data_IF_739061530947
#
_entry.id   IF_739061530947
#
_cell.length_a   1.000
_cell.length_b   1.000
_cell.length_c   1.000
_cell.angle_alpha   90.00
_cell.angle_beta   90.00
_cell.angle_gamma   90.00
#
_symmetry.space_group_name_H-M   'P 1'
#
loop_
_entity.id
_entity.type
_entity.pdbx_description
1 polymer ?
#
# COMPACT_ATOMS: atom_id res chain seq x y z
N UNK A 1 40.35 44.86 -14.52
CA UNK A 1 38.63 44.28 -14.15
C UNK A 1 38.12 43.22 -14.55
N UNK A 2 37.85 42.12 -14.24
CA UNK A 2 36.81 41.06 -14.96
C UNK A 2 35.30 41.94 -15.74
N UNK A 3 34.81 41.21 -16.19
CA UNK A 3 33.22 41.99 -16.38
C UNK A 3 31.97 41.51 -15.30
N UNK A 4 31.78 42.17 -15.59
CA UNK A 4 30.12 42.22 -14.22
C UNK A 4 29.66 40.73 -14.70
N UNK A 5 29.30 40.64 -15.62
CA UNK A 5 28.88 39.17 -16.30
C UNK A 5 29.23 37.68 -16.04
N UNK A 6 30.90 37.91 -16.19
CA UNK A 6 31.57 37.10 -15.90
C UNK A 6 31.75 36.44 -13.91
N UNK A 7 31.28 37.30 -13.32
CA UNK A 7 31.06 37.90 -11.98
C UNK A 7 29.71 36.92 -11.56
N UNK A 8 28.84 37.10 -12.03
CA UNK A 8 27.77 36.52 -12.32
C UNK A 8 27.21 34.99 -12.86
N UNK A 9 28.16 35.10 -13.79
CA UNK A 9 28.33 33.90 -14.12
C UNK A 9 29.37 32.41 -13.31
N UNK A 10 29.87 32.64 -12.70
CA UNK A 10 30.72 31.98 -11.41
C UNK A 10 30.07 32.26 -10.47
N UNK A 11 29.25 33.38 -9.77
CA UNK A 11 28.15 32.90 -8.73
C UNK A 11 27.45 31.92 -9.40
N UNK A 12 26.65 31.78 -10.76
CA UNK A 12 25.56 30.63 -10.68
C UNK A 12 26.46 29.52 -11.04
N UNK A 13 27.60 29.42 -11.43
CA UNK A 13 28.24 28.44 -11.37
C UNK A 13 28.44 27.27 -10.21
N UNK A 14 28.84 28.52 -9.24
CA UNK A 14 28.82 27.66 -7.74
C UNK A 14 27.43 27.51 -7.31
N UNK A 15 26.45 27.92 -7.49
CA UNK A 15 25.12 27.87 -7.24
C UNK A 15 24.38 26.41 -7.70
N UNK A 16 24.87 25.90 -8.85
CA UNK A 16 24.08 25.43 -9.52
C UNK A 16 25.47 24.61 -10.42
N UNK A 17 25.95 23.78 -9.85
CA UNK A 17 27.07 23.32 -9.90
C UNK A 17 26.42 21.68 -11.30
N UNK A 18 25.93 21.69 -10.83
CA UNK A 18 25.61 20.50 -11.95
C UNK A 18 24.68 20.94 -13.60
N UNK A 19 24.66 22.24 -13.71
CA UNK A 19 24.68 23.47 -14.94
C UNK A 19 25.62 22.97 -15.99
N UNK A 20 25.20 22.62 -16.87
CA UNK A 20 26.01 22.31 -18.18
C UNK A 20 26.16 23.32 -19.24
N UNK A 21 25.29 24.48 -18.67
CA UNK A 21 25.98 25.82 -19.55
C UNK A 21 26.84 26.51 -19.60
N UNK A 22 27.37 26.82 -20.68
CA UNK A 22 28.32 27.76 -21.13
C UNK A 22 28.50 29.14 -21.01
N UNK A 23 29.24 30.23 -20.77
CA UNK A 23 29.44 31.64 -20.56
C UNK A 23 28.66 32.12 -22.29
N UNK A 24 27.66 32.49 -21.47
CA UNK A 24 27.12 33.28 -23.15
C UNK A 24 26.56 34.67 -22.66
N UNK A 25 27.00 35.44 -22.33
CA UNK A 25 26.51 36.69 -21.59
C UNK A 25 24.80 37.73 -22.40
N UNK A 26 24.42 36.42 -22.93
CA UNK A 26 23.27 37.29 -23.59
C UNK A 26 22.50 38.12 -22.58
N UNK A 27 21.18 39.33 -22.31
CA UNK A 27 20.87 39.54 -21.52
C UNK A 27 19.76 38.50 -20.93
N UNK A 28 19.24 37.47 -21.43
CA UNK A 28 18.22 36.72 -20.87
C UNK A 28 19.12 35.66 -19.87
N UNK A 29 20.24 35.49 -20.64
CA UNK A 29 21.30 34.27 -19.48
C UNK A 29 21.73 34.89 -18.44
N UNK A 30 22.05 35.96 -18.49
CA UNK A 30 22.02 37.33 -17.17
C UNK A 30 21.43 37.32 -16.41
N UNK A 31 19.81 37.24 -16.21
CA UNK A 31 18.41 37.49 -15.73
C UNK A 31 18.39 36.03 -14.99
N UNK A 32 18.33 35.05 -16.44
CA UNK A 32 18.18 33.70 -15.52
C UNK A 32 19.34 33.41 -14.32
N UNK A 33 20.90 33.65 -14.58
CA UNK A 33 21.71 33.59 -13.60
C UNK A 33 21.43 33.99 -12.51
N UNK A 34 20.95 35.38 -11.99
CA UNK A 34 20.69 35.74 -11.11
C UNK A 34 18.93 35.54 -10.51
N UNK A 35 18.42 35.12 -11.54
CA UNK A 35 17.18 34.39 -10.70
C UNK A 35 17.79 33.06 -9.97
N UNK A 36 18.47 32.25 -10.27
CA UNK A 36 18.88 31.39 -9.76
C UNK A 36 19.96 31.18 -8.55
N UNK A 37 20.83 32.20 -8.56
CA UNK A 37 21.62 32.97 -7.72
C UNK A 37 20.89 33.39 -6.49
N UNK A 38 19.68 33.87 -6.83
CA UNK A 38 18.61 34.74 -5.83
C UNK A 38 17.89 33.20 -5.17
N UNK A 39 17.66 32.41 -5.94
CA UNK A 39 16.87 31.42 -5.59
C UNK A 39 17.39 30.75 -4.85
N UNK A 40 18.72 29.95 -4.65
CA UNK A 40 19.60 29.49 -4.06
C UNK A 40 20.18 30.23 -2.66
N UNK A 41 20.10 31.28 -2.44
CA UNK A 41 20.53 32.42 -1.40
C UNK A 41 19.40 32.34 -0.93
N UNK A 42 18.08 32.12 -1.46
CA UNK A 42 16.77 31.87 -0.46
C UNK A 42 16.28 30.63 0.06
N UNK A 43 17.06 29.60 -0.49
CA UNK A 43 17.03 28.40 -0.19
C UNK A 43 17.88 27.94 1.18
N UNK A 44 19.12 28.49 0.85
CA UNK A 44 20.12 28.61 1.92
C UNK A 44 19.42 29.15 3.90
N UNK A 45 18.13 29.89 3.49
CA UNK A 45 17.72 30.23 4.44
C UNK A 45 16.15 29.39 4.71
N UNK A 46 16.17 27.87 4.16
CA UNK A 46 15.48 27.21 4.92
C UNK A 46 15.83 26.51 5.86
N UNK A 47 15.17 25.93 6.42
CA UNK A 47 15.69 25.27 7.98
C UNK A 47 16.41 23.83 7.08
N UNK A 48 17.17 23.30 7.37
CA UNK A 48 17.75 22.19 7.11
C UNK A 48 17.01 21.13 7.99
N UNK A 49 16.16 20.21 7.47
CA UNK A 49 15.57 19.37 7.80
C UNK A 49 16.47 17.95 8.14
N UNK A 50 16.26 17.94 9.82
CA UNK A 50 16.99 16.70 10.41
C UNK A 50 16.54 15.42 10.27
N UNK A 51 16.56 14.58 9.50
CA UNK A 51 16.02 13.35 9.22
C UNK A 51 17.21 12.55 10.32
N UNK A 52 16.59 11.53 11.35
CA UNK A 52 16.87 10.41 12.25
C UNK A 52 16.36 9.08 12.18
N UNK A 53 17.04 8.42 11.06
CA UNK A 53 15.49 6.97 11.22
C UNK A 53 15.72 5.87 12.13
N UNK A 54 16.80 6.56 13.24
CA UNK A 54 16.72 5.62 14.11
C UNK A 54 15.85 4.91 14.91
N UNK A 55 15.08 5.79 16.05
CA UNK A 55 13.99 5.89 16.51
C UNK A 55 12.99 5.29 16.16
N UNK A 56 12.88 5.48 14.31
CA UNK A 56 11.65 4.37 13.87
C UNK A 56 12.03 3.06 13.61
N UNK A 57 13.31 3.00 12.99
CA UNK A 57 13.81 1.52 12.99
C UNK A 57 13.86 0.76 14.07
N UNK A 58 13.79 1.51 15.20
CA UNK A 58 13.53 0.24 16.70
C UNK A 58 11.97 0.02 16.70
N UNK A 59 11.15 0.64 16.26
CA UNK A 59 10.02 0.62 16.40
C UNK A 59 9.20 -0.62 15.71
N UNK A 60 9.96 -0.25 14.21
CA UNK A 60 9.57 -0.99 12.80
C UNK A 60 10.06 -2.27 13.49
N UNK A 61 11.44 -2.94 13.92
CA UNK A 61 11.52 -4.03 14.29
C UNK A 61 10.71 -4.48 15.88
N UNK A 62 10.38 -4.03 16.79
CA UNK A 62 9.24 -4.32 17.55
C UNK A 62 8.20 -5.01 17.27
N UNK A 63 7.52 -3.82 16.22
CA UNK A 63 5.81 -3.77 15.47
C UNK A 63 6.03 -4.75 13.99
N UNK A 64 6.79 -4.93 13.58
CA UNK A 64 6.62 -5.34 12.07
C UNK A 64 5.96 -6.28 12.48
N UNK A 65 5.01 -6.84 10.99
CA UNK A 65 4.07 -8.59 10.66
C UNK A 65 5.11 -9.11 9.89
N UNK A 66 5.21 -10.21 10.24
CA UNK A 66 6.00 -11.24 8.87
C UNK A 66 5.05 -12.14 8.57
N UNK A 67 3.69 -12.51 8.89
CA UNK A 67 3.09 -13.62 8.39
C UNK A 67 1.63 -13.33 8.48
N UNK A 68 0.61 -13.37 8.26
CA UNK A 68 -0.96 -12.94 8.58
C UNK A 68 -1.35 -12.71 9.37
N UNK A 69 -1.18 -14.20 9.67
CA UNK A 69 -1.79 -14.78 11.15
C UNK A 69 -0.90 -13.83 12.34
N UNK A 70 0.26 -13.03 11.94
CA UNK A 70 0.85 -11.87 12.92
C UNK A 70 0.11 -10.39 13.20
N UNK A 71 -1.07 -10.47 12.46
CA UNK A 71 -1.94 -9.62 12.10
C UNK A 71 -2.67 -8.73 13.35
N UNK A 72 -3.36 -8.36 14.27
CA UNK A 72 -4.44 -7.97 15.43
C UNK A 72 -5.40 -8.69 14.82
N UNK A 73 -6.21 -8.93 15.42
CA UNK A 73 -7.59 -9.45 14.69
C UNK A 73 -8.68 -8.30 13.90
N UNK A 74 -8.39 -7.33 14.42
CA UNK A 74 -9.49 -6.08 13.66
C UNK A 74 -8.65 -5.99 12.28
N UNK A 75 -7.37 -6.13 12.25
CA UNK A 75 -6.58 -5.63 11.45
C UNK A 75 -6.54 -6.97 10.39
N UNK A 76 -6.88 -8.21 10.59
CA UNK A 76 -6.65 -9.09 9.68
C UNK A 76 -8.24 -9.06 9.17
N UNK A 77 -9.52 -8.67 9.75
CA UNK A 77 -10.67 -9.01 9.01
C UNK A 77 -10.91 -7.92 8.37
N UNK A 78 -10.40 -6.48 8.41
CA UNK A 78 -9.92 -5.32 7.19
C UNK A 78 -8.99 -6.41 6.33
N UNK A 79 -8.33 -6.92 6.56
CA UNK A 79 -7.82 -7.13 4.66
C UNK A 79 -8.29 -8.54 4.42
N UNK A 80 -8.78 -8.94 5.14
CA UNK A 80 -9.58 -10.08 4.49
C UNK A 80 -11.02 -9.45 4.21
N UNK A 81 -11.44 -8.37 4.45
CA UNK A 81 -12.73 -7.62 3.21
C UNK A 81 -11.99 -7.10 2.37
N UNK A 82 -10.48 -6.47 2.24
CA UNK A 82 -10.28 -6.32 1.23
C UNK A 82 -9.87 -7.56 0.18
N UNK A 83 -9.57 -8.46 0.77
CA UNK A 83 -9.68 -9.64 -0.38
C UNK A 83 -10.66 -9.94 -0.74
N UNK A 84 -12.01 -10.02 -0.54
CA UNK A 84 -13.30 -10.23 -1.11
C UNK A 84 -13.53 -9.14 -1.67
N UNK A 85 -12.98 -8.04 -2.16
CA UNK A 85 -13.51 -6.90 -2.91
C UNK A 85 -12.56 -7.32 -3.87
N UNK A 86 -11.69 -8.01 -3.92
CA UNK A 86 -10.89 -8.66 -5.29
C UNK A 86 -11.02 -10.36 -5.73
N UNK A 87 -12.20 -10.56 -5.12
CA UNK A 87 -12.36 -12.03 -5.51
C UNK A 87 -11.77 -12.68 -6.69
N UNK A 88 -10.91 -13.65 -6.42
CA UNK A 88 -10.32 -14.46 -7.68
C UNK A 88 -8.75 -13.68 -7.68
N UNK A 89 -8.79 -12.70 -7.35
CA UNK A 89 -7.34 -12.31 -7.34
C UNK A 89 -6.17 -12.20 -6.71
N UNK A 90 -5.01 -12.47 -6.48
CA UNK A 90 -3.55 -12.10 -5.60
C UNK A 90 -3.79 -10.75 -4.73
N UNK A 91 -3.95 -10.89 -3.41
CA UNK A 91 -3.95 -9.50 -2.59
C UNK A 91 -2.69 -9.47 -1.60
N UNK A 92 -2.19 -9.02 -1.10
CA UNK A 92 -1.38 -8.38 -0.60
C UNK A 92 -1.24 -7.69 0.37
N UNK A 93 -1.33 -7.27 1.66
CA UNK A 93 -1.16 -6.44 3.09
C UNK A 93 -0.22 -5.82 2.63
N UNK A 94 0.34 -4.56 2.61
CA UNK A 94 1.52 -3.74 2.88
C UNK A 94 1.60 -2.65 3.58
N UNK A 95 2.56 -1.72 3.33
CA UNK A 95 2.61 -0.39 4.09
C UNK A 95 2.81 -0.39 5.31
N UNK A 96 2.57 0.84 5.99
CA UNK A 96 2.92 1.27 7.08
C UNK A 96 2.72 -0.36 8.22
N UNK A 97 1.72 -0.77 8.09
CA UNK A 97 1.09 -2.01 8.99
C UNK A 97 1.41 -3.41 8.74
N UNK A 98 2.49 -3.39 7.90
CA UNK A 98 2.93 -4.69 7.41
C UNK A 98 4.77 -4.10 7.91
N UNK A 99 5.02 -3.07 7.87
CA UNK A 99 6.40 -2.79 7.97
C UNK A 99 6.42 -2.01 9.76
N UNK A 100 5.49 -2.09 10.34
CA UNK A 100 5.32 -1.70 12.19
C UNK A 100 5.65 -0.30 11.98
N UNK A 101 5.50 0.49 11.30
CA UNK A 101 5.17 2.24 11.35
C UNK A 101 4.39 3.01 11.37
N UNK A 102 3.17 1.79 11.97
CA UNK A 102 1.78 2.51 11.66
C UNK A 102 1.23 3.47 12.93
N UNK A 103 0.33 3.91 12.73
CA UNK A 103 -0.21 5.00 14.11
C UNK A 103 -1.72 4.52 14.22
N UNK A 104 -2.34 4.17 15.38
CA UNK A 104 -3.54 3.72 15.70
C UNK A 104 -3.88 4.90 16.56
N UNK A 105 -5.20 4.98 17.20
CA UNK A 105 -5.57 5.87 18.18
C UNK A 105 -5.01 5.57 19.66
N UNK A 106 -4.64 4.22 20.04
CA UNK A 106 -4.09 3.66 21.09
C UNK A 106 -2.69 4.38 21.30
N UNK A 107 -2.02 4.31 20.33
CA UNK A 107 -0.92 4.44 20.21
C UNK A 107 -0.43 6.15 20.82
N UNK A 108 1.24 5.40 22.00
CA UNK A 108 1.96 6.74 22.76
C UNK A 108 2.17 8.00 21.58
N UNK A 109 2.46 9.06 21.91
CA UNK A 109 3.45 10.17 21.38
C UNK A 109 4.58 9.42 20.74
N UNK A 110 5.28 8.58 21.33
CA UNK A 110 7.08 7.93 21.14
C UNK A 110 6.31 7.83 19.74
N UNK A 111 5.71 7.21 18.79
CA UNK A 111 5.64 6.49 17.79
C UNK A 111 5.66 7.57 16.39
N UNK A 112 4.78 8.53 16.47
CA UNK A 112 4.36 9.83 16.07
C UNK A 112 5.71 10.81 16.10
N UNK A 113 6.53 11.14 17.21
CA UNK A 113 7.64 11.42 17.37
C UNK A 113 8.90 10.97 16.68
N UNK A 114 8.84 9.55 16.75
CA UNK A 114 9.88 8.91 15.59
C UNK A 114 9.56 8.92 14.27
N UNK A 115 8.18 9.00 13.84
CA UNK A 115 7.64 8.62 12.42
C UNK A 115 8.43 10.27 12.55
N UNK A 116 8.31 11.23 12.61
CA UNK A 116 8.28 13.10 12.63
C UNK A 116 9.89 12.92 12.18
N UNK A 117 10.98 12.43 13.48
CA UNK A 117 11.85 12.68 13.15
C UNK A 117 12.73 11.96 11.64
N UNK A 118 11.97 10.40 11.16
CA UNK A 118 11.96 9.90 10.29
C UNK A 118 11.56 10.35 9.06
N UNK A 119 11.39 12.18 9.53
CA UNK A 119 10.60 12.54 8.12
C UNK A 119 9.17 12.44 7.48
N UNK A 120 8.75 11.34 7.84
CA UNK A 120 7.41 10.64 7.26
C UNK A 120 6.27 11.64 7.88
N UNK A 121 5.33 11.76 6.91
CA UNK A 121 3.72 12.70 7.21
C UNK A 121 3.66 12.64 8.47
N UNK A 122 2.80 13.57 9.48
CA UNK A 122 2.24 13.29 10.75
C UNK A 122 0.89 12.70 9.91
N UNK A 123 0.42 11.88 10.94
CA UNK A 123 -0.88 10.86 10.96
C UNK A 123 -0.84 10.45 12.44
N UNK A 124 -2.41 10.76 12.65
CA UNK A 124 -3.52 10.06 13.26
C UNK A 124 -3.44 8.42 13.54
N UNK A 125 -4.33 7.98 12.44
CA UNK A 125 -4.43 6.74 12.53
C UNK A 125 -3.58 6.51 10.71
N UNK A 126 -3.15 5.48 10.74
CA UNK A 126 -2.57 4.92 9.49
C UNK A 126 -3.49 4.07 9.12
N UNK A 127 -3.73 4.21 7.61
CA UNK A 127 -4.29 3.50 6.76
C UNK A 127 -4.11 2.27 6.49
N UNK A 128 -4.85 1.10 5.75
CA UNK A 128 -4.46 -0.32 5.66
C UNK A 128 -3.95 -0.19 3.72
N UNK A 129 -2.79 0.15 3.71
CA UNK A 129 -2.27 -0.08 1.95
C UNK A 129 -2.03 -1.57 1.96
N UNK A 130 -2.80 -2.00 0.33
CA UNK A 130 -2.72 -2.98 -0.02
C UNK A 130 -2.25 -3.11 -1.46
N UNK A 131 -1.93 -4.42 -1.95
CA UNK A 131 -1.63 -4.50 -3.02
C UNK A 131 -2.25 -5.37 -4.27
N UNK A 132 -2.04 -5.14 -5.09
CA UNK A 132 -2.86 -6.66 -6.13
C UNK A 132 -2.31 -6.46 -7.67
N UNK A 133 -2.62 -7.41 -8.46
CA UNK A 133 -2.44 -6.98 -10.22
C UNK A 133 -2.94 -5.74 -10.61
N UNK A 134 -2.53 -5.18 -11.85
CA UNK A 134 -3.01 -3.70 -12.13
C UNK A 134 -4.41 -3.85 -12.91
N UNK A 135 -4.83 -4.71 -13.51
CA UNK A 135 -6.13 -5.23 -14.11
C UNK A 135 -6.73 -5.81 -13.19
N UNK A 136 -6.63 -6.26 -11.53
CA UNK A 136 -7.65 -7.00 -10.56
C UNK A 136 -8.70 -5.40 -10.34
N UNK A 137 -9.84 -6.30 -11.04
CA UNK A 137 -11.34 -5.66 -10.81
C UNK A 137 -11.85 -5.67 -9.62
N UNK A 138 -11.95 -4.44 -8.98
CA UNK A 138 -13.06 -4.50 -7.52
C UNK A 138 -14.15 -4.70 -7.68
N UNK A 139 -14.72 -5.70 -6.89
CA UNK A 139 -16.23 -6.22 -7.22
C UNK A 139 -16.67 -5.49 -5.83
N UNK A 140 -16.43 -4.72 -5.12
CA UNK A 140 -17.28 -4.28 -3.93
C UNK A 140 -16.65 -2.76 -3.53
N UNK A 141 -17.58 -2.13 -2.72
CA UNK A 141 -16.65 -0.88 -1.28
C UNK A 141 -15.66 -1.48 -0.41
N UNK A 142 -14.52 -0.50 -0.87
CA UNK A 142 -13.23 -0.94 0.45
C UNK A 142 -13.88 -0.40 1.61
N UNK A 143 -13.28 -1.16 2.66
CA UNK A 143 -13.25 -0.89 4.02
C UNK A 143 -12.56 0.18 4.39
N UNK A 144 -13.19 1.18 5.45
CA UNK A 144 -12.87 2.45 5.51
C UNK A 144 -11.22 2.35 5.53
N UNK A 145 -10.64 3.37 5.02
CA UNK A 145 -9.13 3.53 5.28
C UNK A 145 -7.96 2.41 4.63
N UNK A 146 -9.01 1.75 3.76
CA UNK A 146 -8.37 0.97 2.77
C UNK A 146 -7.69 1.60 1.49
N UNK A 147 -6.49 1.39 1.06
CA UNK A 147 -5.85 2.07 0.09
C UNK A 147 -5.36 0.65 -0.83
N UNK A 148 -5.47 1.10 -2.00
CA UNK A 148 -5.34 0.21 -2.73
C UNK A 148 -3.93 1.31 -3.70
N UNK A 149 -2.45 0.35 -3.02
CA UNK A 149 -1.17 1.12 -3.51
C UNK A 149 -1.36 0.72 -5.22
N UNK A 150 -1.12 1.65 -6.23
CA UNK A 150 -0.95 1.70 -7.74
C UNK A 150 0.41 1.98 -8.03
N UNK A 151 1.36 2.04 -7.29
CA UNK A 151 3.07 2.07 -7.40
C UNK A 151 3.63 0.99 -7.12
N UNK A 152 5.11 0.55 -7.72
CA UNK A 152 5.87 -0.41 -6.91
C UNK A 152 5.83 -0.54 -5.89
N UNK A 153 5.26 -1.75 -5.14
CA UNK A 153 5.72 -1.69 -3.67
C UNK A 153 6.98 -2.45 -3.58
N UNK A 154 8.07 -1.91 -2.39
CA UNK A 154 9.07 -2.27 -2.05
C UNK A 154 8.85 -3.46 -1.41
N UNK A 155 9.53 -4.78 -1.51
CA UNK A 155 9.82 -5.90 -1.16
C UNK A 155 8.50 -6.43 0.38
N UNK A 156 8.22 -5.46 0.81
CA UNK A 156 7.21 -5.66 2.03
C UNK A 156 6.30 -6.45 2.34
N UNK A 157 6.03 -7.00 1.42
CA UNK A 157 4.40 -7.54 1.32
C UNK A 157 4.05 -8.93 2.06
N UNK A 158 2.57 -8.66 2.39
CA UNK A 158 2.06 -10.19 3.17
C UNK A 158 0.86 -10.78 2.12
N UNK A 159 0.96 -11.86 2.11
CA UNK A 159 0.16 -12.68 1.66
C UNK A 159 -1.61 -12.41 2.17
N UNK A 160 -2.26 -11.75 1.83
CA UNK A 160 -3.59 -12.21 1.98
C UNK A 160 -4.28 -13.38 1.79
N UNK A 161 -4.44 -14.46 2.62
CA UNK A 161 -5.16 -15.72 2.65
C UNK A 161 -6.91 -15.69 1.39
N UNK A 162 -6.41 -16.74 0.99
CA UNK A 162 -7.99 -16.62 -0.51
C UNK A 162 -8.17 -17.62 -0.06
N UNK A 163 -9.31 -17.72 -0.87
CA UNK A 163 -10.64 -18.93 -0.53
C UNK A 163 -9.74 -19.82 -1.86
N UNK A 164 -10.81 -21.22 -1.27
CA UNK A 164 -9.91 -22.62 -1.84
C UNK A 164 -11.42 -23.32 -2.34
N UNK A 165 -11.57 -22.96 -3.56
CA UNK A 165 -13.38 -23.84 -3.91
C UNK A 165 -12.75 -25.42 -4.35
N UNK A 166 -11.62 -25.42 -4.80
CA UNK A 166 -11.60 -27.30 -4.90
C UNK A 166 -12.16 -27.65 -4.14
N UNK A 167 -11.48 -27.49 -2.41
CA UNK A 167 -12.55 -27.90 -1.53
C UNK A 167 -13.48 -28.17 -1.38
N UNK A 168 -14.79 -27.39 -2.59
CA UNK A 168 -16.10 -27.41 -2.58
C UNK A 168 -16.84 -28.84 -3.61
N UNK A 169 -17.09 -29.99 -2.74
CA UNK A 169 -17.44 -30.87 -3.78
C UNK A 169 -18.77 -30.64 -5.07
N UNK A 170 -18.68 -30.98 -5.95
CA UNK A 170 -19.48 -30.32 -7.51
C UNK A 170 -21.03 -31.03 -6.97
N UNK A 171 -20.95 -31.94 -5.89
CA UNK A 171 -22.33 -32.43 -5.98
C UNK A 171 -22.80 -30.75 -4.50
N UNK A 172 -22.34 -29.98 -4.22
CA UNK A 172 -22.71 -29.07 -3.54
C UNK A 172 -23.03 -27.61 -4.71
N UNK A 173 -22.40 -28.27 -5.49
CA UNK A 173 -22.68 -26.40 -6.74
C UNK A 173 -24.29 -26.21 -6.71
N UNK A 174 -24.90 -26.98 -6.91
CA UNK A 174 -26.78 -26.63 -7.06
C UNK A 174 -27.08 -26.37 -5.37
N UNK A 175 -26.78 -26.36 -4.45
CA UNK A 175 -27.44 -25.59 -3.34
C UNK A 175 -26.43 -24.61 -2.84
N UNK A 176 -25.34 -24.63 -3.23
CA UNK A 176 -24.77 -23.05 -2.75
C UNK A 176 -25.01 -22.26 -3.75
N UNK A 177 -26.26 -22.50 -5.15
CA UNK A 177 -26.56 -21.61 -6.09
C UNK A 177 -27.96 -21.28 -5.66
N UNK A 178 -28.71 -21.94 -5.10
CA UNK A 178 -29.62 -21.79 -4.43
C UNK A 178 -29.50 -21.06 -3.07
N UNK A 179 -28.65 -21.13 -2.34
CA UNK A 179 -28.33 -20.05 -0.66
C UNK A 179 -28.13 -19.02 -1.62
N UNK A 180 -27.11 -18.48 -2.37
CA UNK A 180 -26.68 -17.05 -2.70
C UNK A 180 -27.67 -16.69 -4.06
N UNK A 181 -28.58 -17.50 -4.84
CA UNK A 181 -30.00 -16.65 -5.01
C UNK A 181 -31.30 -16.31 -3.84
N UNK A 182 -31.01 -17.15 -3.04
CA UNK A 182 -32.07 -17.11 -1.84
C UNK A 182 -31.18 -15.41 -0.81
N UNK A 183 -30.28 -14.85 -1.47
CA UNK A 183 -29.52 -14.40 -0.52
C UNK A 183 -29.11 -14.81 1.12
N UNK A 184 -29.11 -16.11 1.03
CA UNK A 184 -28.94 -17.23 2.90
C UNK A 184 -27.69 -17.07 2.87
N UNK A 185 -27.04 -15.34 2.87
CA UNK A 185 -25.61 -15.57 3.90
C UNK A 185 -24.72 -16.39 4.75
N UNK A 186 -26.00 -16.87 5.76
CA UNK A 186 -25.55 -17.71 7.06
C UNK A 186 -25.80 -19.14 6.26
N UNK A 187 -26.38 -19.76 5.74
CA UNK A 187 -26.41 -21.10 4.80
C UNK A 187 -25.26 -20.88 4.27
N UNK A 188 -24.74 -19.79 3.61
CA UNK A 188 -23.37 -19.75 2.03
C UNK A 188 -22.13 -20.02 3.47
N UNK A 189 -22.50 -19.46 4.85
CA UNK A 189 -20.92 -19.78 6.18
C UNK A 189 -20.80 -20.97 6.02
N UNK A 190 -22.06 -21.56 6.25
CA UNK A 190 -22.75 -22.72 6.75
C UNK A 190 -20.89 -24.29 5.69
N UNK A 191 -21.55 -23.85 4.45
CA UNK A 191 -21.19 -24.10 3.61
C UNK A 191 -19.60 -23.55 2.97
N UNK A 192 -19.16 -22.84 4.11
CA UNK A 192 -17.53 -22.08 3.98
C UNK A 192 -17.22 -23.02 4.94
N UNK A 193 -17.76 -23.28 6.13
CA UNK A 193 -17.06 -23.51 7.76
C UNK A 193 -17.17 -25.20 7.24
N UNK A 194 -17.95 -25.93 6.75
CA UNK A 194 -18.48 -27.29 6.33
C UNK A 194 -17.07 -28.05 5.58
N UNK A 195 -16.65 -27.30 4.61
CA UNK A 195 -15.30 -27.64 3.75
C UNK A 195 -14.16 -26.75 3.81
N UNK A 196 -14.36 -25.66 5.13
CA UNK A 196 -12.93 -25.13 5.03
C UNK A 196 -12.61 -24.86 4.00
N UNK A 197 -13.11 -23.87 2.92
CA UNK A 197 -13.19 -22.82 2.30
C UNK A 197 -12.03 -21.78 2.43
N UNK A 198 -11.68 -21.40 3.43
CA UNK A 198 -11.10 -20.79 3.98
C UNK A 198 -10.77 -20.64 5.59
N UNK A 199 -9.64 -20.02 5.95
CA UNK A 199 -9.69 -20.08 7.40
C UNK A 199 -10.38 -18.83 8.06
N UNK A 200 -11.00 -17.78 7.69
CA UNK A 200 -11.91 -16.98 7.99
C UNK A 200 -12.81 -17.17 8.68
N UNK A 201 -13.08 -16.65 9.95
CA UNK A 201 -14.37 -16.10 10.42
C UNK A 201 -14.98 -15.49 10.59
N UNK A 202 -16.30 -15.68 10.12
CA UNK A 202 -17.49 -14.48 10.14
C UNK A 202 -18.53 -14.40 11.69
N UNK A 203 -18.51 -13.05 11.67
CA UNK A 203 -18.71 -12.93 13.11
C UNK A 203 -20.07 -11.71 12.43
N UNK A 204 -19.73 -10.67 11.91
CA UNK A 204 -20.86 -9.42 12.03
C UNK A 204 -20.88 -8.28 10.62
N UNK A 205 -19.78 -9.00 9.86
CA UNK A 205 -20.05 -8.73 8.57
C UNK A 205 -20.25 -10.02 7.36
N UNK A 206 -21.31 -10.73 6.93
CA UNK A 206 -21.51 -11.31 5.46
C UNK A 206 -21.34 -11.08 4.38
N UNK A 207 -20.84 -9.67 4.19
CA UNK A 207 -20.64 -9.21 2.66
C UNK A 207 -19.61 -10.02 2.09
N UNK A 208 -18.25 -10.41 2.60
CA UNK A 208 -17.46 -10.76 1.94
C UNK A 208 -17.60 -12.44 1.78
N UNK A 209 -18.36 -13.10 2.34
CA UNK A 209 -18.75 -14.27 1.80
C UNK A 209 -19.79 -13.73 1.06
N UNK A 210 -20.45 -13.25 0.29
CA UNK A 210 -21.44 -12.83 -0.78
C UNK A 210 -20.40 -12.74 -1.85
N UNK A 211 -19.29 -11.85 -2.00
CA UNK A 211 -18.49 -11.51 -2.80
C UNK A 211 -17.55 -13.24 -3.41
N UNK A 212 -17.24 -13.76 -2.49
CA UNK A 212 -16.63 -14.70 -2.76
C UNK A 212 -17.47 -15.92 -2.97
N UNK A 213 -18.57 -15.86 -3.24
CA UNK A 213 -19.56 -16.76 -3.51
C UNK A 213 -20.21 -16.19 -4.82
N UNK A 214 -20.01 -15.12 -5.12
CA UNK A 214 -20.66 -14.63 -6.47
C UNK A 214 -19.64 -14.44 -7.39
N UNK A 215 -18.24 -14.78 -7.17
CA UNK A 215 -16.92 -14.92 -7.88
C UNK A 215 -16.71 -16.79 -8.50
N UNK A 216 -16.67 -17.25 -7.46
CA UNK A 216 -17.74 -18.77 -7.66
C UNK A 216 -18.22 -19.55 -8.63
N UNK A 217 -19.14 -18.81 -8.63
CA UNK A 217 -20.66 -19.05 -9.49
C UNK A 217 -20.00 -18.90 -10.61
N UNK A 218 -19.77 -17.65 -10.76
CA UNK A 218 -19.26 -16.96 -12.24
C UNK A 218 -18.12 -17.50 -12.86
N UNK A 219 -17.31 -18.17 -12.14
CA UNK A 219 -16.30 -18.97 -12.34
C UNK A 219 -16.29 -20.65 -12.51
N UNK A 220 -17.59 -21.13 -12.34
CA UNK A 220 -18.15 -22.17 -12.07
C UNK A 220 -17.23 -23.31 -11.27
N UNK A 221 -16.98 -22.31 -10.01
CA UNK A 221 -16.29 -23.00 -8.74
C UNK A 221 -14.93 -23.42 -9.52
N UNK A 222 -14.46 -23.32 -10.68
CA UNK A 222 -12.56 -22.96 -10.36
C UNK A 222 -11.64 -22.49 -9.42
N UNK A 223 -10.65 -23.24 -9.15
CA UNK A 223 -10.04 -23.07 -8.35
C UNK A 223 -9.04 -21.84 -8.72
N UNK A 224 -9.40 -21.22 -7.50
CA UNK A 224 -8.19 -19.43 -7.13
C UNK A 224 -6.91 -20.12 -8.15
N UNK A 225 -6.64 -19.50 -9.12
CA UNK A 225 -4.93 -19.08 -9.18
C UNK A 225 -4.22 -19.37 -8.53
N UNK A 226 -3.56 -20.07 -8.31
CA UNK A 226 -2.30 -19.51 -6.72
C UNK A 226 -1.38 -19.37 -7.79
N UNK A 227 -0.66 -17.97 -7.16
CA UNK A 227 0.29 -17.65 -7.35
C UNK A 227 1.47 -18.11 -7.74
N UNK A 228 1.59 -19.64 -8.29
CA UNK A 228 2.68 -20.64 -8.63
C UNK A 228 3.20 -19.66 -9.88
N UNK A 229 2.57 -18.81 -10.75
CA UNK A 229 2.86 -18.57 -12.32
C UNK A 229 3.27 -16.74 -12.54
N UNK A 230 3.04 -16.37 -11.46
CA UNK A 230 3.85 -14.97 -11.24
C UNK A 230 4.89 -14.31 -10.69
N UNK A 231 6.03 -15.38 -11.69
CA UNK A 231 7.44 -14.94 -11.11
C UNK A 231 7.25 -13.76 -12.01
N UNK A 232 7.19 -12.56 -10.54
CA UNK A 232 7.51 -10.90 -10.68
C UNK A 232 8.89 -10.75 -11.23
N UNK A 233 8.93 -10.63 -12.27
CA UNK A 233 10.52 -10.37 -13.23
C UNK A 233 10.78 -8.47 -12.21
N UNK A 234 11.59 -9.31 -11.39
CA UNK A 234 12.20 -7.82 -10.58
C UNK A 234 13.29 -7.67 -12.04
N UNK A 235 12.37 -6.13 -12.85
CA UNK A 235 13.32 -5.24 -13.53
C UNK A 235 13.08 -3.97 -12.62
#
# INVERSE_FOLDING_TARGET
>A
MQEPSIQIFDAFKRACPCSGELYNPAPENVRRWLYHIATQNARKQYPKIHFDPEPLSKIQNARRVVTFSGFPEVTKNLYLHVGACYAGEQVFACGSRVRGDYVDASDGREIREARQAAGKAPKVFSDFDFFTGPYAVQQGPLPFGAERVRCKVKSDKILIPMWDFSKLPKSEHGNVRALFDANDLVGLVGIHDKYGLSTNTYCCNLLPVKYWFFYAINNEFEATKSAENVAIHDG
#
